data_IF_408831744924
#
_entry.id   IF_408831744924
#
_cell.length_a   1.000
_cell.length_b   1.000
_cell.length_c   1.000
_cell.angle_alpha   90.00
_cell.angle_beta   90.00
_cell.angle_gamma   90.00
#
_symmetry.space_group_name_H-M   'P 1'
#
loop_
_entity.id
_entity.type
_entity.pdbx_description
1 polymer ?
#
# COMPACT_ATOMS: atom_id res chain seq x y z
N UNK A 1 8.06 16.90 -24.73
CA UNK A 1 8.61 15.81 -25.37
C UNK A 1 7.11 15.06 -26.00
N UNK A 2 6.98 14.20 -26.89
CA UNK A 2 5.71 13.57 -27.44
C UNK A 2 5.74 12.34 -27.52
N UNK A 3 4.93 11.47 -27.41
CA UNK A 3 4.70 9.96 -27.36
C UNK A 3 5.16 9.30 -28.17
N UNK A 4 4.91 9.70 -29.56
CA UNK A 4 5.34 8.94 -30.71
C UNK A 4 6.92 9.02 -30.96
N UNK A 5 7.73 10.13 -30.23
CA UNK A 5 8.54 10.26 -29.92
C UNK A 5 9.32 9.44 -29.31
N UNK A 6 8.83 9.67 -28.13
CA UNK A 6 9.03 9.08 -26.97
C UNK A 6 9.53 7.30 -26.95
N UNK A 7 8.77 6.70 -27.55
CA UNK A 7 8.22 5.75 -27.66
C UNK A 7 9.24 5.03 -28.47
N UNK A 8 9.93 5.71 -29.46
CA UNK A 8 11.04 5.77 -31.01
C UNK A 8 11.96 5.90 -30.11
N UNK A 9 12.12 6.99 -29.45
CA UNK A 9 13.44 6.91 -29.10
C UNK A 9 13.78 5.58 -27.98
N UNK A 10 12.88 4.95 -26.95
CA UNK A 10 13.15 3.84 -26.02
C UNK A 10 13.43 2.68 -27.12
N UNK A 11 12.81 2.18 -28.06
CA UNK A 11 12.99 0.86 -29.02
C UNK A 11 14.55 1.35 -29.46
N UNK A 12 14.97 2.51 -30.19
CA UNK A 12 16.21 3.01 -30.59
C UNK A 12 17.47 1.97 -28.85
N UNK A 13 17.41 2.43 -27.86
CA UNK A 13 17.82 1.88 -26.80
C UNK A 13 17.61 0.12 -27.01
N UNK A 14 16.62 -0.22 -27.38
CA UNK A 14 16.66 -1.84 -27.39
C UNK A 14 15.38 -2.16 -26.83
N UNK A 15 14.36 -1.48 -26.00
CA UNK A 15 13.89 -1.62 -25.20
C UNK A 15 12.20 -1.61 -26.29
N UNK A 16 12.01 -3.20 -25.68
CA UNK A 16 10.52 -3.05 -26.81
C UNK A 16 9.48 -2.19 -25.71
N UNK A 17 8.31 -1.47 -26.57
CA UNK A 17 7.36 -0.94 -25.72
C UNK A 17 6.22 -1.58 -26.32
N UNK A 18 5.03 -1.70 -25.57
CA UNK A 18 3.85 -1.77 -26.11
C UNK A 18 2.90 -0.79 -25.08
N UNK A 19 2.09 -0.39 -25.90
CA UNK A 19 0.99 0.82 -25.08
C UNK A 19 -0.99 0.26 -24.67
N UNK A 20 -0.83 -0.76 -25.38
CA UNK A 20 -2.53 -1.53 -26.25
C UNK A 20 -2.43 -2.58 -24.55
N UNK A 21 -1.72 -2.74 -23.92
CA UNK A 21 -1.51 -4.06 -22.86
C UNK A 21 -3.13 -3.91 -21.80
N UNK A 22 -3.40 -5.63 -21.86
CA UNK A 22 -4.14 -5.63 -20.86
C UNK A 22 -3.69 -5.59 -19.11
N UNK A 23 -2.76 -4.19 -18.71
CA UNK A 23 -2.35 -4.33 -17.80
C UNK A 23 -3.63 -4.73 -16.44
N UNK A 24 -3.55 -5.69 -15.45
CA UNK A 24 -3.64 -6.12 -14.47
C UNK A 24 -4.06 -5.48 -13.22
N UNK A 25 -4.54 -3.94 -13.30
CA UNK A 25 -4.78 -2.87 -11.89
C UNK A 25 -3.09 -1.90 -11.58
N UNK A 26 -2.50 -2.17 -13.03
CA UNK A 26 -1.32 -0.95 -13.36
C UNK A 26 -1.09 -0.39 -14.49
N UNK A 27 -0.62 0.77 -14.06
CA UNK A 27 -1.09 1.45 -15.34
C UNK A 27 0.20 1.52 -16.40
N UNK A 28 1.24 1.17 -16.01
CA UNK A 28 2.50 0.07 -16.79
C UNK A 28 3.33 -0.47 -15.76
N UNK A 29 4.34 -1.47 -16.05
CA UNK A 29 5.34 -1.78 -15.99
C UNK A 29 6.20 -2.48 -16.87
N UNK A 30 7.40 -2.27 -16.34
CA UNK A 30 8.98 -2.80 -16.59
C UNK A 30 9.37 -4.08 -16.05
N UNK A 31 9.37 -4.87 -17.45
CA UNK A 31 10.06 -6.45 -17.28
C UNK A 31 11.25 -6.78 -18.73
N UNK A 32 11.87 -7.27 -18.03
CA UNK A 32 12.88 -8.17 -19.29
C UNK A 32 13.19 -7.07 -20.22
N UNK A 33 13.51 -5.62 -20.42
CA UNK A 33 13.76 -5.01 -21.28
C UNK A 33 12.58 -4.62 -21.92
N UNK A 34 11.51 -4.95 -21.40
CA UNK A 34 10.44 -4.58 -22.20
C UNK A 34 8.91 -3.81 -20.96
N UNK A 35 8.60 -2.34 -21.10
CA UNK A 35 7.84 -1.20 -21.35
C UNK A 35 6.49 -1.88 -21.52
N UNK A 36 5.59 -1.76 -20.63
CA UNK A 36 3.84 -2.28 -21.10
C UNK A 36 2.99 -0.88 -20.19
N UNK A 37 2.64 -0.25 -21.51
CA UNK A 37 1.21 0.43 -20.85
C UNK A 37 0.26 0.00 -21.05
N UNK A 38 -0.66 0.27 -20.12
CA UNK A 38 -2.15 -0.03 -19.97
C UNK A 38 -2.83 0.44 -21.38
N UNK A 39 -3.94 -0.28 -21.65
CA UNK A 39 -4.54 0.37 -22.55
C UNK A 39 -5.58 1.28 -22.16
N UNK A 40 -6.27 1.54 -20.54
CA UNK A 40 -6.71 1.72 -20.04
C UNK A 40 -6.38 3.27 -19.63
N UNK A 41 -4.68 3.82 -19.67
CA UNK A 41 -4.18 4.44 -19.18
C UNK A 41 -4.85 5.86 -19.83
N UNK A 42 -4.89 6.90 -19.18
CA UNK A 42 -5.70 8.34 -19.62
C UNK A 42 -4.10 9.24 -20.40
N UNK A 43 -4.77 9.47 -21.72
CA UNK A 43 -3.38 10.42 -22.39
C UNK A 43 -2.59 10.98 -21.64
N UNK A 44 -3.63 12.27 -20.69
CA UNK A 44 -2.00 12.90 -19.93
C UNK A 44 -1.13 12.21 -19.18
N UNK A 45 -1.69 10.94 -18.95
CA UNK A 45 -0.66 9.78 -17.73
C UNK A 45 0.27 9.02 -18.52
N UNK A 46 0.45 8.68 -19.93
CA UNK A 46 0.95 7.76 -21.06
C UNK A 46 2.62 7.84 -20.37
N UNK A 47 2.64 9.34 -20.93
CA UNK A 47 4.49 10.06 -21.11
C UNK A 47 4.48 9.62 -19.37
N UNK A 48 4.18 10.18 -18.34
CA UNK A 48 4.85 9.75 -16.80
C UNK A 48 4.94 8.68 -16.25
N UNK A 49 3.50 7.95 -17.16
CA UNK A 49 4.12 6.60 -17.00
C UNK A 49 5.21 5.92 -17.48
N UNK A 50 5.41 6.45 -19.08
CA UNK A 50 6.64 5.83 -19.68
C UNK A 50 7.91 6.03 -19.21
N UNK A 51 7.95 7.30 -18.62
CA UNK A 51 9.44 7.99 -17.47
C UNK A 51 9.33 7.13 -16.45
N UNK A 52 8.43 6.51 -15.76
CA UNK A 52 8.51 6.00 -14.48
C UNK A 52 9.38 4.31 -15.23
N UNK A 53 8.90 3.98 -15.85
CA UNK A 53 8.83 2.49 -16.56
C UNK A 53 10.51 2.93 -16.82
N UNK A 54 10.88 3.13 -17.15
CA UNK A 54 12.27 4.09 -18.03
C UNK A 54 13.41 4.30 -16.88
N UNK A 55 12.44 4.97 -16.01
CA UNK A 55 13.48 5.12 -14.44
C UNK A 55 13.60 3.62 -13.99
N UNK A 56 12.98 2.87 -14.34
CA UNK A 56 13.17 1.84 -13.44
C UNK A 56 14.01 0.37 -14.56
N UNK A 57 13.90 0.90 -15.84
CA UNK A 57 14.67 0.50 -16.72
C UNK A 57 16.25 0.84 -16.38
N UNK A 58 16.65 2.36 -16.26
CA UNK A 58 17.68 2.85 -15.73
C UNK A 58 18.27 2.14 -14.45
N UNK A 59 17.29 2.16 -13.38
CA UNK A 59 17.90 1.67 -12.37
C UNK A 59 18.31 -0.05 -12.45
N UNK A 60 17.95 -0.88 -12.75
CA UNK A 60 18.17 -2.11 -13.49
C UNK A 60 19.46 -1.89 -14.31
N UNK A 61 19.66 -1.29 -15.30
CA UNK A 61 21.44 -0.88 -15.68
C UNK A 61 22.22 -0.95 -14.51
N UNK A 62 21.70 0.25 -13.50
CA UNK A 62 22.78 0.49 -12.61
C UNK A 62 23.01 -0.49 -11.60
N UNK A 63 21.50 -1.74 -10.79
CA UNK A 63 22.07 -2.39 -10.11
C UNK A 63 20.95 -3.73 -10.71
N UNK A 64 21.41 -4.34 -11.46
CA UNK A 64 20.62 -5.49 -11.80
C UNK A 64 19.73 -6.73 -11.31
N UNK A 65 20.02 -6.60 -9.69
CA UNK A 65 19.40 -7.15 -8.81
C UNK A 65 18.37 -6.74 -7.81
N UNK A 66 18.26 -5.22 -8.51
CA UNK A 66 16.99 -4.74 -8.13
C UNK A 66 15.89 -4.54 -7.84
N UNK A 67 15.36 -5.98 -8.89
CA UNK A 67 13.99 -6.54 -9.06
C UNK A 67 13.53 -7.26 -7.65
N UNK A 68 14.73 -7.59 -6.96
CA UNK A 68 14.93 -8.70 -6.13
C UNK A 68 14.78 -7.78 -4.49
N UNK A 69 15.95 -6.79 -4.69
CA UNK A 69 16.12 -6.55 -3.49
C UNK A 69 15.77 -4.97 -3.22
N UNK A 70 14.92 -4.69 -4.16
CA UNK A 70 14.53 -3.31 -4.22
C UNK A 70 15.02 -1.81 -4.68
N UNK A 71 16.29 -2.46 -4.59
CA UNK A 71 17.77 -1.66 -5.07
C UNK A 71 18.01 -0.84 -3.60
N UNK A 72 18.96 0.26 -3.84
CA UNK A 72 19.92 1.07 -3.26
C UNK A 72 19.93 2.36 -3.06
N UNK A 73 20.09 3.38 -2.35
CA UNK A 73 20.36 4.83 -2.26
C UNK A 73 21.75 4.77 -2.40
N UNK A 74 22.96 3.76 -2.44
CA UNK A 74 24.16 4.01 -2.46
C UNK A 74 24.46 4.16 -4.18
N UNK A 75 23.73 2.48 -5.20
CA UNK A 75 23.72 2.30 -6.02
C UNK A 75 22.61 3.67 -7.20
N UNK A 76 21.72 4.44 -6.38
CA UNK A 76 21.18 5.21 -7.41
C UNK A 76 21.97 6.53 -7.15
N UNK A 77 22.10 6.91 -6.09
CA UNK A 77 22.58 8.62 -5.80
C UNK A 77 23.97 8.31 -5.01
N UNK A 78 25.10 7.11 -5.23
CA UNK A 78 26.24 7.05 -3.97
C UNK A 78 26.40 7.77 -2.86
N UNK A 79 25.16 7.49 -2.24
CA UNK A 79 24.73 8.46 -0.88
C UNK A 79 23.98 7.46 0.00
N UNK A 80 24.05 7.23 0.96
CA UNK A 80 22.84 6.44 1.78
C UNK A 80 22.70 7.70 2.63
N UNK A 81 22.40 9.19 2.39
CA UNK A 81 22.31 10.65 3.44
C UNK A 81 20.32 10.01 3.89
N UNK A 82 20.16 10.03 5.08
CA UNK A 82 18.64 9.79 4.86
C UNK A 82 17.60 10.76 4.67
N UNK A 83 18.22 12.05 4.19
CA UNK A 83 17.92 12.96 3.77
C UNK A 83 17.07 12.57 2.23
N UNK A 84 17.30 11.79 1.28
CA UNK A 84 17.27 11.27 0.14
C UNK A 84 16.21 10.70 0.65
N UNK A 85 15.93 9.73 1.09
CA UNK A 85 14.57 9.21 1.42
C UNK A 85 13.18 9.58 2.01
N UNK A 86 13.74 10.81 2.73
CA UNK A 86 12.34 11.62 3.17
C UNK A 86 11.94 12.61 1.71
N UNK A 87 12.94 13.09 0.90
CA UNK A 87 13.08 14.03 0.12
C UNK A 87 12.30 13.16 -0.80
N UNK A 88 13.10 12.34 -1.59
CA UNK A 88 11.93 11.47 -2.69
C UNK A 88 10.79 10.77 -2.06
N UNK A 89 10.74 10.96 -0.76
CA UNK A 89 8.98 10.45 -0.82
C UNK A 89 8.22 11.47 -0.48
N UNK A 90 8.44 12.92 0.08
CA UNK A 90 7.87 13.82 -0.37
C UNK A 90 7.13 14.55 -1.78
N UNK A 91 8.28 13.73 -3.33
CA UNK A 91 7.98 13.74 -4.23
C UNK A 91 7.08 12.75 -4.67
N UNK A 92 6.79 11.72 -3.91
CA UNK A 92 6.43 10.79 -4.10
C UNK A 92 5.12 11.19 -3.22
N UNK A 93 4.86 11.78 -2.80
CA UNK A 93 3.40 11.74 -2.23
C UNK A 93 3.04 13.00 -3.47
N UNK A 94 3.96 14.16 -3.67
CA UNK A 94 3.09 14.93 -5.15
C UNK A 94 2.82 14.51 -6.27
N UNK A 95 3.71 12.58 -6.30
CA UNK A 95 3.33 12.12 -7.73
C UNK A 95 1.88 11.71 -7.62
N UNK A 96 2.00 10.74 -6.79
CA UNK A 96 0.74 9.69 -6.40
C UNK A 96 0.19 9.92 -4.95
N UNK A 97 -0.95 10.82 -4.87
CA UNK A 97 -1.33 10.38 -3.85
C UNK A 97 -1.77 9.42 -2.94
N UNK A 98 -2.01 7.88 -3.55
CA UNK A 98 -2.30 6.79 -3.35
C UNK A 98 -0.62 6.36 -1.99
N UNK A 99 0.33 7.20 -1.95
CA UNK A 99 1.05 6.91 -0.79
C UNK A 99 0.86 7.29 0.56
N UNK A 100 -0.23 8.55 0.42
CA UNK A 100 -0.74 9.10 1.52
C UNK A 100 -1.51 7.63 2.28
N UNK A 101 -1.72 6.80 1.75
CA UNK A 101 -3.06 6.00 2.02
C UNK A 101 -4.12 6.66 2.96
N UNK A 102 -4.66 7.86 2.82
CA UNK A 102 -5.70 8.79 3.79
C UNK A 102 -6.48 7.72 3.67
N UNK A 103 -7.31 7.20 2.93
CA UNK A 103 -8.78 6.62 3.16
C UNK A 103 -8.70 5.37 4.46
N UNK A 104 -7.25 4.27 3.93
CA UNK A 104 -7.15 3.78 5.08
C UNK A 104 -6.54 4.29 6.38
N UNK A 105 -5.92 4.98 6.78
CA UNK A 105 -5.55 5.77 7.86
C UNK A 105 -6.57 6.30 8.47
N UNK A 106 -7.65 7.12 7.82
CA UNK A 106 -8.70 7.31 8.20
C UNK A 106 -9.54 5.88 8.88
N UNK A 107 -9.55 4.90 7.66
CA UNK A 107 -10.58 4.20 8.36
C UNK A 107 -9.94 3.33 9.79
N UNK A 108 -8.84 3.58 9.70
CA UNK A 108 -8.13 2.83 10.53
C UNK A 108 -8.26 3.66 12.55
N UNK A 109 -8.91 5.08 12.29
CA UNK A 109 -8.68 5.62 12.90
C UNK A 109 -10.53 5.40 13.46
N UNK A 110 -11.50 5.12 12.35
CA UNK A 110 -12.86 4.99 13.09
C UNK A 110 -12.91 3.81 13.26
N UNK A 111 -12.05 2.64 13.23
CA UNK A 111 -12.06 1.28 13.73
C UNK A 111 -11.78 1.49 15.40
N UNK A 112 -10.81 2.34 15.54
CA UNK A 112 -10.01 2.46 16.84
C UNK A 112 -11.21 3.14 17.87
N UNK A 113 -11.43 4.14 17.29
CA UNK A 113 -12.83 5.11 18.20
C UNK A 113 -14.11 4.07 18.43
N UNK A 114 -14.30 2.73 17.92
CA UNK A 114 -15.14 1.83 17.88
C UNK A 114 -15.23 0.98 18.98
N UNK A 115 -13.63 0.40 18.69
CA UNK A 115 -12.40 -0.23 20.02
C UNK A 115 -12.70 0.43 20.96
N UNK A 116 -12.94 2.14 21.27
CA UNK A 116 -12.91 2.25 22.41
C UNK A 116 -14.20 2.53 23.26
N UNK A 117 -14.96 2.45 21.78
CA UNK A 117 -16.44 2.64 22.31
C UNK A 117 -17.05 1.56 23.21
N UNK A 118 -16.51 -0.23 22.50
CA UNK A 118 -17.06 -1.15 23.16
C UNK A 118 -16.03 -1.27 24.51
N UNK A 119 -15.05 -1.19 24.35
CA UNK A 119 -13.79 -1.27 25.62
C UNK A 119 -14.78 -0.53 26.74
N UNK A 120 -14.99 1.16 26.67
CA UNK A 120 -15.98 1.90 27.35
C UNK A 120 -17.51 0.82 28.32
N UNK A 121 -18.33 0.06 26.92
CA UNK A 121 -19.60 -0.83 27.41
C UNK A 121 -19.01 -2.33 28.51
N UNK A 122 -17.54 -2.58 28.11
CA UNK A 122 -17.51 -3.53 28.90
C UNK A 122 -16.62 -3.41 30.27
N UNK A 123 -16.44 -2.48 30.25
CA UNK A 123 -15.34 -1.55 31.81
C UNK A 123 -16.40 -1.22 32.28
N UNK A 124 -17.81 -0.78 32.00
CA UNK A 124 -18.79 -0.38 32.66
C UNK A 124 -19.74 -2.02 33.87
N UNK A 125 -19.26 -2.86 33.73
CA UNK A 125 -19.45 -4.55 34.21
C UNK A 125 -18.23 -5.02 34.68
N UNK A 126 -17.04 -4.73 34.03
CA UNK A 126 -15.84 -5.68 34.65
C UNK A 126 -14.61 -4.31 34.21
N UNK A 127 -14.44 -3.26 35.45
CA UNK A 127 -14.05 -2.40 35.05
C UNK A 127 -12.31 -2.73 35.24
N UNK A 128 -12.04 -3.99 35.56
CA UNK A 128 -10.62 -4.60 35.86
C UNK A 128 -10.42 -4.88 33.89
N UNK A 129 -11.16 -5.22 33.29
CA UNK A 129 -10.68 -5.13 31.84
C UNK A 129 -9.85 -5.10 31.06
N UNK A 130 -8.98 -5.70 30.66
CA UNK A 130 -7.86 -5.55 29.62
C UNK A 130 -7.94 -6.13 28.62
N UNK A 131 -7.97 -5.41 27.16
CA UNK A 131 -8.08 -5.98 25.77
C UNK A 131 -6.98 -6.99 25.81
N UNK A 132 -5.70 -6.91 26.04
CA UNK A 132 -4.87 -7.50 25.52
C UNK A 132 -4.68 -8.75 26.62
N UNK A 133 -5.08 -8.87 27.78
CA UNK A 133 -5.44 -10.03 28.41
C UNK A 133 -6.43 -10.93 28.29
N UNK A 134 -6.59 -12.26 28.71
CA UNK A 134 -7.89 -13.12 28.61
C UNK A 134 -9.09 -12.67 29.66
N UNK A 135 -10.55 -12.54 28.78
CA UNK A 135 -11.58 -12.39 29.32
C UNK A 135 -11.87 -13.77 30.13
N UNK A 136 -11.60 -13.93 31.27
CA UNK A 136 -12.04 -15.07 31.63
C UNK A 136 -13.37 -15.84 32.11
N UNK A 137 -14.07 -14.64 32.79
CA UNK A 137 -15.53 -14.52 32.64
C UNK A 137 -16.31 -14.86 31.03
N UNK A 138 -16.09 -14.54 30.13
CA UNK A 138 -16.04 -14.27 29.22
C UNK A 138 -16.23 -15.65 28.64
N UNK A 139 -14.82 -15.99 28.85
CA UNK A 139 -14.54 -17.44 28.58
C UNK A 139 -14.99 -18.83 28.92
N UNK A 140 -15.35 -18.78 30.26
CA UNK A 140 -16.54 -19.44 30.70
C UNK A 140 -17.95 -19.34 30.46
N UNK A 141 -18.28 -18.40 30.04
CA UNK A 141 -19.59 -18.30 29.49
C UNK A 141 -19.86 -18.88 28.12
N UNK A 142 -18.77 -18.17 27.18
CA UNK A 142 -18.84 -18.76 26.16
C UNK A 142 -18.58 -20.39 25.50
N UNK A 143 -18.09 -21.13 26.81
CA UNK A 143 -17.49 -22.26 26.21
C UNK A 143 -18.48 -23.46 25.93
N UNK A 144 -19.54 -23.35 25.60
CA UNK A 144 -20.73 -24.36 25.42
C UNK A 144 -21.55 -23.80 24.57
N UNK A 145 -21.36 -22.42 23.87
CA UNK A 145 -21.94 -22.03 23.40
C UNK A 145 -21.27 -21.52 21.60
N UNK A 146 -22.13 -21.40 20.56
CA UNK A 146 -21.79 -21.28 19.19
C UNK A 146 -21.56 -19.84 18.69
N UNK A 147 -21.23 -18.86 20.04
CA UNK A 147 -21.52 -17.84 19.93
C UNK A 147 -19.58 -17.52 19.81
N UNK A 148 -18.77 -18.98 20.19
CA UNK A 148 -17.13 -18.79 20.61
C UNK A 148 -16.91 -18.76 18.69
N UNK A 149 -17.15 -19.25 18.18
CA UNK A 149 -17.00 -19.07 16.89
C UNK A 149 -17.10 -17.64 16.05
N UNK A 150 -17.70 -16.63 16.74
CA UNK A 150 -17.82 -15.27 16.23
C UNK A 150 -16.16 -14.57 17.09
N UNK A 151 -15.66 -15.44 18.02
CA UNK A 151 -14.35 -14.45 18.16
C UNK A 151 -13.59 -14.62 16.82
N UNK A 152 -13.43 -15.82 16.18
CA UNK A 152 -12.86 -16.50 15.19
C UNK A 152 -13.14 -15.21 13.86
N UNK A 153 -14.91 -15.78 13.21
CA UNK A 153 -15.13 -15.27 12.28
C UNK A 153 -16.03 -14.11 12.41
N UNK A 154 -16.30 -13.24 11.87
CA UNK A 154 -17.15 -12.00 11.90
C UNK A 154 -18.94 -12.40 10.85
N UNK A 155 -18.95 -13.86 10.80
CA UNK A 155 -19.90 -14.71 10.16
C UNK A 155 -19.69 -16.23 9.86
N UNK A 156 -20.35 -16.69 10.35
CA UNK A 156 -20.07 -18.26 10.15
C UNK A 156 -21.40 -19.28 10.25
N UNK A 157 -21.51 -20.35 9.40
CA UNK A 157 -22.42 -21.20 9.42
C UNK A 157 -21.74 -22.66 10.13
N UNK A 158 -22.95 -22.52 11.01
CA UNK A 158 -22.84 -23.60 12.10
C UNK A 158 -23.68 -24.81 11.28
N UNK A 159 -23.16 -26.28 11.44
CA UNK A 159 -23.58 -27.49 10.96
C UNK A 159 -24.50 -27.70 12.37
N UNK A 160 -25.92 -27.99 12.72
CA UNK A 160 -26.01 -28.61 13.83
C UNK A 160 -26.05 -30.31 13.85
N UNK A 161 -25.71 -30.66 15.30
CA UNK A 161 -25.82 -32.18 15.20
C UNK A 161 -25.87 -33.23 14.18
N UNK A 162 -26.19 -34.69 14.34
CA UNK A 162 -26.46 -35.46 13.42
C UNK A 162 -27.89 -35.41 13.14
N UNK A 163 -28.69 -34.80 13.98
CA UNK A 163 -30.33 -34.40 14.12
C UNK A 163 -31.25 -33.21 13.52
N UNK A 164 -29.97 -32.40 13.32
CA UNK A 164 -30.19 -30.66 12.57
C UNK A 164 -29.80 -30.75 10.92
N UNK A 165 -30.84 -30.89 10.69
CA UNK A 165 -30.72 -30.90 9.17
C UNK A 165 -30.62 -29.08 8.19
N UNK A 166 -30.61 -28.56 9.06
CA UNK A 166 -30.35 -26.91 8.82
C UNK A 166 -29.16 -26.39 9.46
N UNK A 167 -28.51 -25.69 8.31
CA UNK A 167 -27.13 -24.86 8.85
C UNK A 167 -27.85 -23.69 10.15
N UNK A 168 -27.20 -23.04 11.25
CA UNK A 168 -27.88 -21.85 11.67
C UNK A 168 -26.28 -20.97 11.26
N UNK A 169 -27.09 -19.51 10.92
CA UNK A 169 -26.28 -19.01 10.63
C UNK A 169 -25.77 -17.65 11.61
N UNK A 170 -24.56 -17.21 12.17
CA UNK A 170 -24.22 -16.69 13.33
C UNK A 170 -23.62 -15.45 12.67
N UNK A 171 -23.59 -13.72 13.00
CA UNK A 171 -23.15 -13.04 12.34
C UNK A 171 -23.23 -12.08 13.39
N UNK A 172 -21.95 -11.16 13.66
CA UNK A 172 -21.69 -10.55 14.56
C UNK A 172 -22.64 -9.22 15.00
N UNK A 173 -23.60 -8.78 13.70
CA UNK A 173 -24.75 -8.09 13.71
C UNK A 173 -26.20 -8.52 13.75
N UNK A 174 -26.42 -10.08 14.39
CA UNK A 174 -27.23 -10.50 14.85
C UNK A 174 -26.91 -11.29 16.49
N UNK A 175 -26.05 -10.61 17.21
CA UNK A 175 -25.73 -11.18 18.11
C UNK A 175 -26.87 -11.08 19.24
N UNK A 176 -27.67 -10.33 19.19
CA UNK A 176 -28.71 -10.31 20.45
C UNK A 176 -30.21 -10.70 19.61
N UNK A 177 -30.30 -11.26 18.70
CA UNK A 177 -31.21 -12.18 17.85
C UNK A 177 -30.41 -13.47 18.27
N UNK A 178 -29.20 -13.67 17.70
CA UNK A 178 -29.03 -15.33 18.19
C UNK A 178 -28.76 -16.03 19.73
N UNK A 179 -28.37 -14.81 20.38
CA UNK A 179 -28.02 -14.96 21.62
C UNK A 179 -28.49 -14.16 22.85
N UNK A 180 -30.10 -14.51 22.86
CA UNK A 180 -31.06 -13.44 23.44
C UNK A 180 -30.53 -13.04 25.05
N UNK A 181 -30.04 -14.08 25.45
CA UNK A 181 -29.42 -14.05 27.12
C UNK A 181 -27.83 -13.78 27.28
N UNK A 182 -27.22 -13.02 26.37
CA UNK A 182 -25.96 -12.17 26.45
C UNK A 182 -25.87 -11.48 27.09
N UNK A 183 -25.76 -11.31 28.27
CA UNK A 183 -24.71 -9.93 28.52
C UNK A 183 -24.04 -8.77 27.45
N UNK A 184 -24.97 -7.85 27.30
CA UNK A 184 -24.28 -6.11 26.75
C UNK A 184 -22.93 -6.43 26.35
N UNK A 185 -22.08 -6.60 27.87
CA UNK A 185 -20.86 -6.63 28.11
C UNK A 185 -19.91 -7.69 27.11
N UNK A 186 -20.77 -9.33 27.02
CA UNK A 186 -20.15 -10.16 25.81
C UNK A 186 -20.32 -10.37 24.61
N UNK A 187 -21.78 -9.23 24.56
CA UNK A 187 -21.59 -9.04 23.19
C UNK A 187 -20.59 -7.91 22.56
N UNK A 188 -20.11 -6.96 23.38
CA UNK A 188 -19.68 -6.05 23.05
C UNK A 188 -18.14 -6.73 22.81
N UNK A 189 -18.01 -7.33 23.77
CA UNK A 189 -16.46 -8.57 23.67
C UNK A 189 -16.61 -8.94 22.09
N UNK A 190 -17.68 -9.40 21.76
CA UNK A 190 -17.61 -10.45 20.50
C UNK A 190 -16.81 -9.20 19.42
N UNK A 191 -17.66 -7.88 19.14
CA UNK A 191 -17.62 -6.95 18.40
C UNK A 191 -16.27 -6.49 18.49
N UNK A 192 -15.37 -6.44 19.92
CA UNK A 192 -14.15 -5.86 20.00
C UNK A 192 -13.63 -6.54 19.29
N UNK A 193 -13.76 -7.88 19.39
CA UNK A 193 -12.35 -9.07 18.90
C UNK A 193 -12.65 -9.13 17.47
N UNK A 194 -13.47 -9.00 16.98
CA UNK A 194 -14.24 -8.71 15.24
C UNK A 194 -13.14 -7.44 14.74
N UNK A 195 -13.52 -6.29 15.22
CA UNK A 195 -12.80 -4.62 14.92
C UNK A 195 -11.48 -4.86 15.34
N UNK A 196 -10.70 -5.72 16.52
CA UNK A 196 -9.39 -5.53 16.38
C UNK A 196 -8.65 -6.32 15.10
N UNK A 197 -9.42 -7.49 14.57
CA UNK A 197 -9.32 -8.10 14.22
C UNK A 197 -8.87 -7.21 12.59
N UNK A 198 -10.18 -6.75 12.15
CA UNK A 198 -10.65 -5.85 11.28
C UNK A 198 -9.25 -4.61 11.18
N UNK A 199 -9.08 -3.81 12.70
CA UNK A 199 -7.94 -3.01 12.73
C UNK A 199 -6.30 -4.09 11.94
N UNK A 200 -5.96 -5.15 12.37
CA UNK A 200 -4.66 -5.66 11.69
C UNK A 200 -4.80 -5.74 10.22
N UNK A 201 -5.83 -6.10 9.57
CA UNK A 201 -6.07 -6.30 8.35
C UNK A 201 -6.13 -5.18 7.52
N UNK A 202 -6.38 -4.01 7.56
CA UNK A 202 -6.21 -2.47 7.57
C UNK A 202 -4.39 -2.17 7.77
N UNK A 203 -3.75 -2.03 9.12
CA UNK A 203 -2.64 -1.97 9.07
C UNK A 203 -2.18 -2.72 8.05
N UNK A 204 -1.85 -3.88 8.05
CA UNK A 204 -1.22 -4.94 7.45
C UNK A 204 -1.01 -4.51 5.95
N UNK A 205 -2.30 -4.23 5.46
CA UNK A 205 -2.38 -3.18 4.20
C UNK A 205 -1.65 -1.76 3.87
N UNK A 206 -1.81 -1.11 4.97
CA UNK A 206 -0.95 0.04 5.20
C UNK A 206 0.14 -0.31 5.20
N UNK A 207 0.85 -0.81 5.37
CA UNK A 207 2.41 -1.45 5.56
C UNK A 207 2.97 -2.35 4.95
N UNK A 208 2.10 -2.91 3.52
CA UNK A 208 2.15 -3.70 2.34
C UNK A 208 2.51 -1.84 1.24
N UNK A 209 1.73 -1.50 1.66
CA UNK A 209 1.50 0.14 0.42
C UNK A 209 2.99 0.33 1.36
N UNK A 210 3.24 1.21 1.88
CA UNK A 210 3.80 1.55 2.73
C UNK A 210 5.69 1.19 2.25
N UNK A 211 5.88 0.02 2.44
CA UNK A 211 7.08 -1.19 1.57
C UNK A 211 7.47 -1.11 0.66
N UNK A 212 5.73 -0.93 -0.43
CA UNK A 212 6.25 -0.91 -1.63
C UNK A 212 7.03 0.48 -2.52
N UNK A 213 5.93 1.94 -1.81
CA UNK A 213 6.61 3.22 -1.81
C UNK A 213 7.60 3.56 -1.34
N UNK A 214 8.19 2.79 -0.15
CA UNK A 214 9.61 3.45 0.64
C UNK A 214 10.86 2.37 -0.07
N UNK A 215 10.23 1.83 -1.03
CA UNK A 215 11.82 0.93 -2.15
C UNK A 215 12.53 1.92 -2.71
N UNK A 216 13.50 1.73 -2.94
CA UNK A 216 14.96 3.11 -3.56
C UNK A 216 14.16 3.16 -4.74
N UNK A 217 14.10 1.76 -5.63
CA UNK A 217 13.11 1.60 -7.30
C UNK A 217 12.33 2.33 -7.05
N UNK A 218 11.53 2.40 -6.12
CA UNK A 218 9.75 3.17 -6.68
C UNK A 218 9.81 4.60 -6.63
N UNK A 219 11.25 4.92 -5.22
CA UNK A 219 11.39 6.67 -5.04
C UNK A 219 11.83 7.14 -6.04
N UNK A 220 13.37 6.47 -7.12
CA UNK A 220 13.62 6.96 -7.84
C UNK A 220 12.61 7.09 -9.16
N UNK A 221 12.15 6.07 -9.31
CA UNK A 221 10.99 6.45 -10.58
C UNK A 221 10.26 7.30 -10.14
N UNK A 222 9.63 7.42 -9.29
CA UNK A 222 8.71 8.90 -8.54
C UNK A 222 9.28 10.11 -9.60
N UNK A 223 10.28 9.93 -8.58
CA UNK A 223 11.69 11.08 -8.71
C UNK A 223 11.49 11.71 -10.30
N UNK A 224 11.90 10.83 -10.70
CA UNK A 224 11.94 11.02 -12.61
C UNK A 224 10.58 11.44 -13.35
N UNK A 225 9.77 10.47 -12.84
CA UNK A 225 8.26 11.13 -13.06
C UNK A 225 7.54 12.77 -12.95
N UNK A 226 8.23 12.69 -11.27
CA UNK A 226 8.33 14.25 -10.72
C UNK A 226 8.44 15.41 -11.56
N UNK A 227 9.86 15.21 -11.71
CA UNK A 227 10.66 15.94 -12.46
C UNK A 227 10.03 16.39 -13.96
N UNK A 228 9.22 15.10 -14.63
CA UNK A 228 9.01 15.64 -15.83
C UNK A 228 7.63 16.26 -15.91
N UNK A 229 7.01 15.99 -14.81
CA UNK A 229 5.80 16.94 -14.34
C UNK A 229 5.55 18.09 -13.77
N UNK A 230 6.48 18.78 -13.11
CA UNK A 230 7.16 19.80 -12.76
C UNK A 230 8.09 19.87 -11.65
N UNK A 231 9.09 20.19 -12.43
CA UNK A 231 10.54 20.12 -12.42
C UNK A 231 10.84 21.20 -10.99
N UNK A 232 10.20 22.12 -11.17
CA UNK A 232 10.44 23.78 -10.21
C UNK A 232 9.80 23.09 -8.50
N UNK A 233 8.61 22.32 -8.73
CA UNK A 233 8.35 21.95 -7.75
C UNK A 233 8.80 20.89 -7.00
N UNK A 234 9.32 19.70 -7.59
CA UNK A 234 10.25 18.65 -7.32
C UNK A 234 11.83 19.39 -6.67
N UNK A 235 12.24 20.33 -7.38
CA UNK A 235 13.73 20.88 -6.60
C UNK A 235 13.41 21.91 -5.64
N UNK A 236 12.17 22.37 -5.43
CA UNK A 236 11.79 22.74 -3.98
C UNK A 236 11.62 21.92 -3.20
N UNK A 237 10.86 21.21 -3.31
CA UNK A 237 10.62 20.14 -2.06
C UNK A 237 11.62 18.80 -1.74
N UNK A 238 13.14 18.99 -2.65
CA UNK A 238 13.67 17.89 -2.57
C UNK A 238 15.27 18.39 -3.46
N UNK A 239 15.90 19.37 -2.57
CA UNK A 239 16.56 19.70 -3.17
C UNK A 239 18.31 19.28 -2.65
N UNK A 240 17.90 18.64 -1.90
CA UNK A 240 19.52 17.75 -1.72
C UNK A 240 19.32 16.80 -2.67
N UNK A 241 18.61 15.84 -2.94
CA UNK A 241 17.94 15.02 -3.83
C UNK A 241 18.14 15.21 -5.30
N UNK A 242 17.71 16.49 -5.61
CA UNK A 242 18.03 17.20 -6.71
C UNK A 242 19.30 17.30 -7.42
N UNK A 243 20.29 18.07 -6.53
CA UNK A 243 21.52 18.14 -6.35
C UNK A 243 22.43 17.47 -6.98
N UNK A 244 22.22 16.07 -6.00
CA UNK A 244 23.09 14.78 -6.19
C UNK A 244 23.06 13.84 -7.56
N UNK A 245 21.32 14.53 -8.15
CA UNK A 245 20.88 13.67 -9.46
C UNK A 245 21.70 14.17 -10.30
N UNK A 246 21.15 15.46 -10.43
CA UNK A 246 21.74 16.66 -11.79
C UNK A 246 23.45 16.55 -11.89
N UNK A 247 23.68 16.84 -10.39
CA UNK A 247 25.60 15.94 -10.48
C UNK A 247 26.38 15.09 -11.10
N UNK A 248 25.24 13.54 -10.91
CA UNK A 248 25.12 12.78 -11.42
C UNK A 248 25.27 11.81 -12.76
N UNK A 249 23.60 12.93 -13.08
CA UNK A 249 23.80 13.14 -14.25
C UNK A 249 24.42 13.80 -15.30
N UNK A 250 24.83 14.84 -14.98
CA UNK A 250 26.07 15.60 -15.73
C UNK A 250 27.39 14.72 -15.99
N UNK A 251 27.48 13.62 -15.43
CA UNK A 251 28.61 12.96 -15.42
C UNK A 251 28.32 11.82 -15.73
N UNK A 252 27.32 11.46 -16.31
CA UNK A 252 26.81 10.60 -17.22
C UNK A 252 26.56 9.31 -16.29
N UNK A 253 26.24 9.35 -14.91
CA UNK A 253 25.67 7.94 -14.90
C UNK A 253 24.66 7.66 -14.56
N UNK A 254 23.68 8.71 -15.49
CA UNK A 254 22.46 7.70 -15.61
C UNK A 254 21.93 7.54 -17.14
N UNK A 255 23.62 7.55 -17.75
CA UNK A 255 23.35 7.01 -19.08
C UNK A 255 22.25 8.17 -20.06
N UNK A 256 21.42 7.05 -21.01
CA UNK A 256 20.71 7.58 -21.51
C UNK A 256 19.16 8.43 -21.15
N UNK A 257 19.39 8.32 -19.32
CA UNK A 257 17.99 9.03 -18.80
C UNK A 257 18.65 10.44 -19.23
N UNK A 258 19.52 11.39 -19.45
CA UNK A 258 20.01 12.71 -19.53
C UNK A 258 19.38 13.61 -20.98
N UNK A 259 19.16 12.62 -22.30
CA UNK A 259 18.45 13.11 -23.34
C UNK A 259 17.29 13.31 -23.15
N UNK A 260 16.33 12.62 -22.46
CA UNK A 260 14.98 12.37 -21.62
C UNK A 260 14.77 13.41 -21.06
N UNK A 261 15.64 13.71 -19.77
CA UNK A 261 15.34 14.16 -18.84
C UNK A 261 15.55 16.38 -19.60
N UNK A 262 17.01 16.22 -20.08
CA UNK A 262 16.98 17.54 -20.32
C UNK A 262 15.92 17.84 -22.21
N UNK A 263 15.23 16.93 -22.40
CA UNK A 263 14.18 17.30 -23.77
C UNK A 263 12.65 17.64 -22.90
N UNK A 264 12.80 17.47 -21.19
CA UNK A 264 11.46 18.19 -21.14
C UNK A 264 11.28 19.58 -20.74
#
# INVERSE_FOLDING_TARGET
MDKKSFVRYLRTLGIEVHTTTKARGHQGFFCNNRIDISKNTPENRVIPTLMHEFAHYIHFQIEPDMPKTGGTFQALFKSDNPILAAELFKVTNFVDASSLCIRLMEHKERIKEKISEYDKIIKKYYPKFRRSQKFKEFEKYIKHSDAKYLLKYDRVKVMGGFLQLFPKLYTINTIEQCFPDMPEAFAAYIRLKSLTKKQARVTARINKINKYYKRPTELFARFVEGLYLDREWVEAIAPFTCEKFFELLDNGYYGNLKDVIQGC
#
